data_IF_914624093492
#
_entry.id   IF_914624093492
#
_cell.length_a   1.000
_cell.length_b   1.000
_cell.length_c   1.000
_cell.angle_alpha   90.00
_cell.angle_beta   90.00
_cell.angle_gamma   90.00
#
_symmetry.space_group_name_H-M   'P 1'
#
loop_
_entity.id
_entity.type
_entity.pdbx_description
1 polymer ?
#
# COMPACT_ATOMS: atom_id res chain seq x y z
N UNK A 1 -13.34 13.93 -7.23
CA UNK A 1 -13.53 13.60 -7.05
C UNK A 1 -12.70 13.04 -5.85
N UNK A 2 -12.12 12.69 -5.82
CA UNK A 2 -11.34 12.92 -4.90
C UNK A 2 -10.76 11.27 -4.79
N UNK A 3 -10.65 10.60 -5.78
CA UNK A 3 -9.16 9.70 -6.03
C UNK A 3 -8.09 10.21 -4.84
N UNK A 4 -7.75 9.65 -3.38
CA UNK A 4 -6.22 9.96 -3.15
C UNK A 4 -5.10 9.60 -3.48
N UNK A 5 -5.23 8.47 -4.33
CA UNK A 5 -4.00 8.01 -5.08
C UNK A 5 -4.85 7.42 -6.88
N UNK A 6 -3.71 8.18 -7.91
CA UNK A 6 -4.23 8.26 -9.55
C UNK A 6 -3.93 6.50 -9.64
N UNK A 7 -4.21 5.82 -10.68
CA UNK A 7 -4.26 4.35 -10.48
C UNK A 7 -2.81 4.00 -11.32
N UNK A 8 -2.11 5.19 -11.49
CA UNK A 8 -0.86 4.67 -12.53
C UNK A 8 -0.22 4.70 -10.98
N UNK A 9 -0.30 5.98 -10.03
CA UNK A 9 0.50 5.59 -8.97
C UNK A 9 0.13 4.24 -8.36
N UNK A 10 -0.82 3.61 -8.41
CA UNK A 10 -1.13 2.53 -7.23
C UNK A 10 -0.22 0.99 -7.99
N UNK A 11 -0.39 0.98 -9.63
CA UNK A 11 -0.22 0.27 -10.62
C UNK A 11 1.29 0.19 -10.28
N UNK A 12 2.34 1.36 -10.43
CA UNK A 12 3.39 1.42 -9.70
C UNK A 12 4.15 0.75 -8.86
N UNK A 13 3.41 1.32 -7.68
CA UNK A 13 3.08 0.72 -6.66
C UNK A 13 3.21 -0.65 -6.27
N UNK A 14 2.40 -1.54 -7.32
CA UNK A 14 2.12 -2.65 -7.38
C UNK A 14 3.12 -3.68 -8.07
N UNK A 15 3.46 -3.03 -8.86
CA UNK A 15 4.76 -3.62 -9.79
C UNK A 15 6.09 -3.66 -8.96
N UNK A 16 6.08 -2.60 -8.11
CA UNK A 16 7.40 -2.72 -6.86
C UNK A 16 7.41 -3.57 -6.46
N UNK A 17 5.89 -4.25 -5.80
CA UNK A 17 5.64 -5.34 -4.46
C UNK A 17 6.25 -6.47 -5.64
N UNK A 18 5.42 -6.59 -6.66
CA UNK A 18 5.48 -8.01 -7.39
C UNK A 18 6.76 -8.16 -7.95
N UNK A 19 8.17 -7.26 -8.32
CA UNK A 19 9.47 -7.52 -8.57
C UNK A 19 9.88 -7.41 -7.56
N UNK A 20 10.29 -6.73 -6.53
CA UNK A 20 11.19 -7.09 -5.13
C UNK A 20 10.83 -8.29 -4.94
N UNK A 21 9.96 -9.33 -4.44
CA UNK A 21 10.09 -10.50 -3.83
C UNK A 21 9.99 -10.31 -2.56
N UNK A 22 9.39 -8.98 -1.94
CA UNK A 22 9.14 -8.75 -0.69
C UNK A 22 8.57 -9.33 0.27
N UNK A 23 9.26 -9.63 1.58
CA UNK A 23 8.28 -10.41 2.76
C UNK A 23 7.19 -8.96 3.42
N UNK A 24 6.83 -9.58 4.17
CA UNK A 24 5.73 -8.76 5.01
C UNK A 24 6.13 -7.29 5.73
N UNK A 25 7.72 -7.30 6.05
CA UNK A 25 8.03 -6.32 6.70
C UNK A 25 8.37 -5.28 5.48
N UNK A 26 8.96 -5.69 4.97
CA UNK A 26 9.50 -5.19 3.51
C UNK A 26 8.17 -4.30 2.80
N UNK A 27 7.09 -5.21 2.65
CA UNK A 27 6.00 -5.04 2.01
C UNK A 27 5.24 -3.34 2.74
N UNK A 28 5.26 -3.59 4.05
CA UNK A 28 5.06 -2.58 4.66
C UNK A 28 5.80 -1.40 5.09
N UNK A 29 6.97 -1.58 4.93
CA UNK A 29 7.66 -0.39 5.07
C UNK A 29 7.39 0.32 3.85
N UNK A 30 7.42 -0.46 2.62
CA UNK A 30 7.16 0.88 1.06
C UNK A 30 5.77 1.07 1.37
N UNK A 31 5.13 0.85 1.58
CA UNK A 31 3.71 0.94 1.63
C UNK A 31 3.49 2.41 2.76
N UNK A 32 4.52 2.67 4.06
CA UNK A 32 4.51 3.30 4.65
C UNK A 32 4.99 4.54 3.83
N UNK A 33 6.22 4.39 3.05
CA UNK A 33 7.16 5.46 2.42
C UNK A 33 6.52 5.78 1.55
N UNK A 34 5.07 5.44 0.65
CA UNK A 34 4.51 5.59 -0.11
C UNK A 34 3.68 6.51 -0.01
N UNK A 35 2.84 6.13 1.53
CA UNK A 35 1.99 6.82 1.83
C UNK A 35 2.57 8.12 2.50
N UNK A 36 3.69 8.05 3.78
CA UNK A 36 4.35 9.21 4.03
C UNK A 36 4.78 10.60 2.96
N UNK A 37 5.23 10.08 1.72
CA UNK A 37 5.21 10.69 0.51
C UNK A 37 4.31 11.57 0.20
N UNK A 38 2.84 11.13 0.81
CA UNK A 38 1.55 11.97 0.42
C UNK A 38 1.37 12.49 1.27
N UNK A 39 2.38 12.85 2.84
CA UNK A 39 1.27 13.30 3.51
C UNK A 39 1.09 12.62 4.58
N UNK A 40 1.08 11.37 4.56
CA UNK A 40 -0.04 10.63 5.92
C UNK A 40 1.00 9.38 6.29
N UNK A 41 0.51 10.18 7.53
CA UNK A 41 1.49 9.01 8.50
C UNK A 41 0.47 7.65 8.92
N UNK A 42 1.12 6.55 8.84
CA UNK A 42 1.13 4.99 8.74
C UNK A 42 1.34 4.22 9.89
N UNK A 43 0.81 3.87 11.07
CA UNK A 43 1.37 3.42 12.26
C UNK A 43 2.08 2.15 11.38
N UNK A 44 3.33 1.80 11.76
CA UNK A 44 4.08 0.45 10.95
C UNK A 44 2.79 -0.80 11.39
N UNK A 45 1.87 -0.85 12.96
CA UNK A 45 0.91 -1.86 12.99
C UNK A 45 0.12 -2.24 12.01
N UNK A 46 -0.34 -0.51 11.36
CA UNK A 46 -1.45 -0.90 10.27
C UNK A 46 -0.90 -1.34 9.23
N UNK A 47 -0.03 -0.87 8.54
CA UNK A 47 0.92 -0.88 7.42
C UNK A 47 1.43 -2.44 7.26
N UNK A 48 1.41 -3.33 8.32
CA UNK A 48 1.80 -4.60 8.05
C UNK A 48 0.67 -5.39 8.07
N UNK A 49 -0.47 -4.91 9.06
CA UNK A 49 -1.59 -5.52 8.32
C UNK A 49 -2.20 -5.69 7.46
N UNK A 50 -1.66 -4.45 6.39
CA UNK A 50 -2.48 -4.40 5.02
C UNK A 50 -1.46 -5.29 4.27
N UNK A 51 -0.01 -4.98 4.97
CA UNK A 51 0.86 -6.04 3.70
C UNK A 51 0.44 -7.28 3.78
N UNK A 52 -0.20 -8.14 5.19
CA UNK A 52 -0.14 -9.43 4.82
C UNK A 52 -1.48 -9.63 4.26
N UNK A 53 -2.42 -8.50 4.10
CA UNK A 53 -3.53 -8.94 3.12
C UNK A 53 -3.35 -8.46 1.83
N UNK A 54 -2.75 -7.79 1.39
CA UNK A 54 -2.14 -7.93 0.12
C UNK A 54 -1.56 -8.63 -0.53
N UNK A 55 -0.52 -9.39 0.45
CA UNK A 55 0.56 -10.82 -0.05
C UNK A 55 0.04 -11.88 0.07
N UNK A 56 -1.40 -12.14 0.54
CA UNK A 56 -2.32 -13.57 0.55
C UNK A 56 -3.16 -13.44 -0.43
N UNK A 57 -3.52 -12.11 -1.34
CA UNK A 57 -4.12 -12.28 -2.20
C UNK A 57 -3.66 -12.42 -3.78
N UNK A 58 -4.62 -12.69 -4.65
CA UNK A 58 -3.89 -11.71 -5.93
C UNK A 58 -3.70 -10.31 -5.70
N UNK A 59 -3.02 -9.93 -5.77
CA UNK A 59 -2.44 -8.45 -5.98
C UNK A 59 -2.74 -7.59 -6.91
N UNK A 60 -4.04 -7.39 -6.85
CA UNK A 60 -4.40 -6.19 -7.74
C UNK A 60 -4.22 -5.38 -7.72
N UNK A 61 -4.30 -4.09 -8.78
CA UNK A 61 -4.31 -2.78 -8.55
C UNK A 61 -5.76 -2.44 -7.69
N UNK A 62 -6.53 -2.86 -8.38
CA UNK A 62 -8.26 -2.49 -7.31
C UNK A 62 -7.66 -2.62 -5.73
N UNK A 63 -7.32 -3.84 -5.63
CA UNK A 63 -7.27 -4.15 -3.94
C UNK A 63 -6.52 -3.39 -3.19
N UNK A 64 -5.31 -3.48 -4.06
CA UNK A 64 -3.88 -2.53 -3.17
C UNK A 64 -4.23 -1.04 -3.23
N UNK A 65 -5.17 -0.69 -3.92
CA UNK A 65 -6.10 1.28 -4.13
C UNK A 65 -6.87 1.28 -2.96
N UNK A 66 -7.72 -0.05 -2.44
CA UNK A 66 -8.76 0.22 -1.15
C UNK A 66 -7.57 -0.13 -0.18
N UNK A 67 -6.62 -0.92 0.16
CA UNK A 67 -6.38 -1.18 0.96
C UNK A 67 -5.17 0.84 1.49
N UNK A 68 -4.55 0.94 0.09
CA UNK A 68 -3.97 2.53 0.44
C UNK A 68 -5.05 3.32 1.27
N UNK A 69 -6.40 3.70 0.54
CA UNK A 69 -7.62 4.60 0.69
C UNK A 69 -7.94 4.32 2.43
N UNK A 70 -7.61 2.67 2.53
CA UNK A 70 -8.23 2.27 4.07
C UNK A 70 -7.02 3.28 5.19
N UNK A 71 -5.62 3.17 4.77
CA UNK A 71 -4.94 2.96 5.29
C UNK A 71 -4.35 4.67 5.44
N UNK A 72 -4.97 5.41 4.50
CA UNK A 72 -4.92 6.83 4.48
C UNK A 72 -6.24 7.73 5.17
N UNK A 73 -7.12 6.60 5.65
CA UNK A 73 -8.29 6.90 6.32
C UNK A 73 -8.50 7.02 8.02
N UNK A 74 -7.54 5.78 8.24
CA UNK A 74 -7.48 5.78 9.48
C UNK A 74 -6.49 6.75 10.37
N UNK A 75 -6.29 8.21 9.97
CA UNK A 75 -5.20 8.97 10.22
C UNK A 75 -6.32 9.68 11.15
#
# INVERSE_FOLDING_TARGET
MGEKFSVAEVAALRNELLQGGLDSFQTAELLKMFLAGRGYGVSPENALDSAGRIGCANCNVESLHKELESLALVM
#
